data_IF_683216031677
#
_entry.id   IF_683216031677
#
_cell.length_a   1.000
_cell.length_b   1.000
_cell.length_c   1.000
_cell.angle_alpha   90.00
_cell.angle_beta   90.00
_cell.angle_gamma   90.00
#
_symmetry.space_group_name_H-M   'P 1'
#
loop_
_entity.id
_entity.type
_entity.pdbx_description
1 polymer ?
2 non-polymer ?
3 non-polymer ?
4 non-polymer ?
#
# COMPACT_ATOMS: atom_id res chain seq x y z
N UNK A 11 4.53 8.46 28.98
CA UNK A 11 5.32 8.02 27.83
C UNK A 11 4.65 6.91 27.05
N UNK A 12 4.70 7.03 25.73
CA UNK A 12 4.07 6.11 24.80
C UNK A 12 5.12 5.24 24.09
N UNK A 13 6.37 5.38 24.50
CA UNK A 13 7.48 4.66 23.88
C UNK A 13 7.67 3.25 24.46
N UNK A 14 7.96 2.31 23.56
CA UNK A 14 8.40 0.94 23.87
C UNK A 14 9.32 0.46 22.72
N UNK A 15 10.09 -0.63 22.93
CA UNK A 15 11.15 -0.91 21.95
C UNK A 15 10.65 -1.11 20.51
N UNK A 16 9.44 -1.63 20.35
CA UNK A 16 8.84 -1.86 19.03
C UNK A 16 8.39 -0.58 18.32
N UNK A 17 7.80 0.35 19.06
CA UNK A 17 7.31 1.58 18.45
C UNK A 17 8.35 2.70 18.52
N UNK A 18 9.60 2.34 18.80
CA UNK A 18 10.69 3.30 18.91
C UNK A 18 11.26 3.63 17.55
N UNK A 19 11.78 4.86 17.39
CA UNK A 19 12.46 5.23 16.15
C UNK A 19 13.51 4.22 15.75
N UNK A 20 13.85 4.13 14.47
CA UNK A 20 14.71 3.04 14.07
C UNK A 20 16.06 3.67 13.86
N UNK A 21 16.98 3.22 14.69
CA UNK A 21 18.32 3.76 14.82
C UNK A 21 19.08 3.55 13.51
N UNK A 22 19.96 4.49 13.17
CA UNK A 22 20.77 4.42 11.97
C UNK A 22 21.42 3.04 11.76
N UNK A 23 22.03 2.49 12.80
CA UNK A 23 22.65 1.18 12.70
C UNK A 23 21.64 0.04 12.47
N UNK A 24 20.38 0.23 12.84
CA UNK A 24 19.39 -0.84 12.63
C UNK A 24 18.83 -0.87 11.20
N UNK A 25 19.23 0.06 10.34
CA UNK A 25 18.60 0.15 9.02
C UNK A 25 19.19 -0.88 8.04
N UNK A 26 18.36 -1.44 7.17
CA UNK A 26 18.77 -2.59 6.35
C UNK A 26 18.32 -2.60 4.88
N UNK A 27 17.56 -1.59 4.47
CA UNK A 27 17.01 -1.55 3.11
C UNK A 27 17.55 -0.39 2.26
N UNK A 28 18.33 -0.72 1.23
CA UNK A 28 18.85 0.31 0.35
C UNK A 28 17.97 0.55 -0.85
N UNK A 29 18.46 1.33 -1.83
CA UNK A 29 17.61 1.64 -2.99
C UNK A 29 17.31 0.43 -3.87
N UNK A 30 18.27 -0.47 -4.03
CA UNK A 30 18.05 -1.66 -4.85
C UNK A 30 17.08 -2.62 -4.19
N UNK A 31 17.11 -2.64 -2.87
CA UNK A 31 16.36 -3.64 -2.12
C UNK A 31 14.89 -3.27 -2.11
N UNK A 32 14.62 -1.97 -2.04
CA UNK A 32 13.26 -1.45 -2.02
C UNK A 32 12.46 -1.69 -3.33
N UNK A 33 13.13 -1.56 -4.49
CA UNK A 33 12.51 -1.96 -5.76
C UNK A 33 12.10 -3.43 -5.77
N UNK A 34 12.91 -4.27 -5.14
CA UNK A 34 12.71 -5.72 -5.14
C UNK A 34 11.58 -6.03 -4.15
N UNK A 35 11.33 -5.07 -3.27
CA UNK A 35 10.24 -5.15 -2.32
C UNK A 35 8.94 -4.75 -3.00
N UNK A 36 9.05 -3.76 -3.89
CA UNK A 36 7.89 -3.20 -4.58
C UNK A 36 7.45 -4.00 -5.81
N UNK A 37 8.43 -4.53 -6.54
CA UNK A 37 8.19 -5.28 -7.76
C UNK A 37 7.33 -6.49 -7.46
N UNK A 38 7.70 -7.25 -6.44
CA UNK A 38 6.97 -8.45 -6.09
C UNK A 38 5.67 -8.04 -5.39
N UNK A 39 5.68 -6.88 -4.74
CA UNK A 39 4.50 -6.34 -4.06
C UNK A 39 3.42 -5.90 -5.06
N UNK A 40 3.84 -5.56 -6.27
CA UNK A 40 2.91 -5.13 -7.30
C UNK A 40 2.30 -6.32 -8.02
N UNK A 41 3.02 -7.44 -8.03
CA UNK A 41 2.53 -8.68 -8.63
C UNK A 41 1.50 -9.37 -7.73
N UNK A 42 0.23 -9.21 -8.07
CA UNK A 42 -0.87 -9.71 -7.25
C UNK A 42 -2.17 -9.79 -8.03
N UNK A 43 -3.07 -10.65 -7.57
CA UNK A 43 -4.31 -10.93 -8.30
C UNK A 43 -5.16 -9.69 -8.57
N UNK A 44 -5.36 -8.86 -7.55
CA UNK A 44 -6.29 -7.73 -7.65
C UNK A 44 -6.00 -6.72 -8.77
N UNK A 45 -4.85 -6.76 -9.42
CA UNK A 45 -4.65 -5.90 -10.59
C UNK A 45 -5.25 -6.57 -11.83
N UNK A 46 -5.27 -7.90 -11.83
CA UNK A 46 -5.91 -8.64 -12.90
C UNK A 46 -7.35 -8.18 -13.04
N UNK A 47 -8.04 -8.16 -11.90
CA UNK A 47 -9.43 -7.79 -11.86
C UNK A 47 -9.55 -6.36 -12.32
N UNK A 48 -8.73 -5.50 -11.75
CA UNK A 48 -8.75 -4.09 -12.06
C UNK A 48 -8.48 -3.85 -13.54
N UNK A 49 -7.40 -4.40 -14.06
CA UNK A 49 -6.97 -4.10 -15.43
C UNK A 49 -7.87 -4.80 -16.49
N UNK A 50 -8.43 -5.93 -16.10
CA UNK A 50 -9.43 -6.64 -16.90
C UNK A 50 -10.74 -5.89 -17.16
N UNK A 51 -11.44 -5.56 -16.08
CA UNK A 51 -12.65 -4.74 -16.15
C UNK A 51 -12.36 -3.41 -16.85
N UNK A 52 -11.11 -2.95 -16.84
CA UNK A 52 -10.81 -1.73 -17.57
C UNK A 52 -11.00 -1.90 -19.08
N UNK A 53 -10.87 -3.12 -19.59
CA UNK A 53 -11.00 -3.35 -21.04
C UNK A 53 -12.43 -3.06 -21.54
N UNK A 54 -13.41 -3.13 -20.65
CA UNK A 54 -14.75 -2.65 -20.96
C UNK A 54 -14.77 -1.19 -21.43
N UNK A 55 -13.94 -0.30 -20.87
CA UNK A 55 -14.07 1.12 -21.23
C UNK A 55 -12.94 1.63 -22.14
N UNK A 56 -11.78 0.97 -22.13
CA UNK A 56 -10.65 1.37 -22.98
C UNK A 56 -9.95 0.14 -23.52
N UNK A 57 -9.10 0.35 -24.53
CA UNK A 57 -8.32 -0.75 -25.09
C UNK A 57 -7.01 -0.93 -24.34
N UNK A 58 -6.50 -2.15 -24.36
CA UNK A 58 -5.32 -2.56 -23.61
C UNK A 58 -4.16 -1.55 -23.52
N UNK A 59 -3.72 -1.00 -24.65
CA UNK A 59 -2.62 -0.03 -24.59
C UNK A 59 -2.92 1.18 -23.71
N UNK A 60 -4.13 1.74 -23.78
CA UNK A 60 -4.49 2.83 -22.86
C UNK A 60 -4.46 2.41 -21.39
N UNK A 61 -4.85 1.17 -21.10
CA UNK A 61 -4.87 0.67 -19.73
C UNK A 61 -3.45 0.59 -19.18
N UNK A 62 -2.53 0.09 -20.01
CA UNK A 62 -1.11 0.07 -19.71
C UNK A 62 -0.65 1.50 -19.40
N UNK A 63 -1.19 2.46 -20.14
CA UNK A 63 -0.87 3.87 -19.95
C UNK A 63 -1.56 4.37 -18.68
N UNK A 64 -2.81 3.96 -18.47
CA UNK A 64 -3.51 4.30 -17.25
C UNK A 64 -2.75 3.70 -16.06
N UNK A 65 -2.09 2.56 -16.30
CA UNK A 65 -1.27 1.94 -15.27
C UNK A 65 0.06 2.67 -14.99
N UNK A 66 0.87 2.89 -16.03
CA UNK A 66 2.10 3.66 -15.89
C UNK A 66 1.88 5.06 -15.33
N UNK A 67 0.81 5.72 -15.77
CA UNK A 67 0.49 7.04 -15.24
C UNK A 67 0.05 6.95 -13.79
N UNK A 68 -0.88 6.03 -13.53
CA UNK A 68 -1.37 5.82 -12.18
C UNK A 68 -0.28 5.33 -11.26
N UNK A 69 0.65 4.53 -11.80
CA UNK A 69 1.84 4.12 -11.05
C UNK A 69 2.76 5.29 -10.67
N UNK A 70 2.93 6.22 -11.60
CA UNK A 70 3.83 7.36 -11.44
C UNK A 70 3.29 8.40 -10.46
N UNK A 71 1.99 8.65 -10.50
CA UNK A 71 1.42 9.59 -9.54
C UNK A 71 1.59 9.04 -8.13
N UNK A 72 1.50 7.71 -7.98
CA UNK A 72 1.69 7.09 -6.68
C UNK A 72 3.10 7.39 -6.18
N UNK A 73 4.07 7.20 -7.06
CA UNK A 73 5.48 7.53 -6.83
C UNK A 73 5.76 9.01 -6.56
N UNK A 74 5.25 9.92 -7.39
CA UNK A 74 5.26 11.35 -7.06
C UNK A 74 4.75 11.62 -5.65
N UNK A 75 3.77 10.84 -5.21
CA UNK A 75 3.27 10.94 -3.85
C UNK A 75 4.24 10.33 -2.84
N UNK A 76 4.89 9.24 -3.25
CA UNK A 76 5.85 8.56 -2.40
C UNK A 76 7.06 9.44 -2.05
N UNK A 77 7.65 10.10 -3.03
CA UNK A 77 8.73 11.07 -2.82
C UNK A 77 8.46 11.98 -1.62
N UNK A 78 7.20 12.34 -1.42
CA UNK A 78 6.81 13.22 -0.34
C UNK A 78 6.39 12.49 0.94
N UNK A 79 5.61 11.42 0.83
CA UNK A 79 5.13 10.74 2.04
C UNK A 79 6.23 9.90 2.69
N UNK A 80 7.36 9.71 2.01
CA UNK A 80 8.37 8.79 2.52
C UNK A 80 9.52 9.54 3.19
N UNK A 81 9.55 10.86 3.03
CA UNK A 81 10.78 11.59 3.34
C UNK A 81 11.01 11.63 4.85
N UNK A 82 9.91 11.75 5.59
CA UNK A 82 10.00 11.79 7.05
C UNK A 82 10.32 10.43 7.65
N UNK A 83 9.84 9.35 7.01
CA UNK A 83 10.05 8.02 7.55
C UNK A 83 11.49 7.55 7.36
N UNK A 84 12.06 7.88 6.21
CA UNK A 84 13.46 7.57 5.94
C UNK A 84 14.45 8.30 6.87
N UNK A 85 14.28 9.62 7.02
CA UNK A 85 15.21 10.43 7.80
C UNK A 85 15.12 10.07 9.29
N UNK A 86 13.90 9.92 9.81
CA UNK A 86 13.73 9.78 11.26
C UNK A 86 13.31 8.41 11.78
N UNK A 87 13.20 7.42 10.90
CA UNK A 87 12.84 6.10 11.36
C UNK A 87 11.52 5.90 12.09
N UNK A 88 10.53 6.77 11.90
CA UNK A 88 9.32 6.67 12.72
C UNK A 88 8.18 5.91 12.06
N UNK A 89 7.28 5.39 12.90
CA UNK A 89 6.00 4.84 12.47
C UNK A 89 5.14 5.75 11.60
N UNK A 90 4.19 5.15 10.89
CA UNK A 90 3.05 5.90 10.38
C UNK A 90 2.17 6.35 11.51
N UNK A 91 1.72 5.38 12.31
CA UNK A 91 0.78 5.61 13.38
C UNK A 91 1.31 6.69 14.33
N UNK A 92 2.58 6.62 14.64
CA UNK A 92 3.25 7.64 15.46
C UNK A 92 3.32 9.03 14.82
N UNK A 93 3.70 9.06 13.54
CA UNK A 93 3.84 10.31 12.80
C UNK A 93 2.56 11.14 12.62
N UNK A 94 1.40 10.49 12.65
CA UNK A 94 0.13 11.19 12.47
C UNK A 94 -0.20 12.09 13.66
N UNK A 95 0.44 11.80 14.78
CA UNK A 95 0.26 12.54 16.02
C UNK A 95 0.56 14.03 15.85
N UNK A 96 1.38 14.37 14.85
CA UNK A 96 1.83 15.73 14.60
C UNK A 96 0.67 16.69 14.25
N UNK A 97 0.05 16.54 13.06
CA UNK A 97 -1.00 17.51 12.74
C UNK A 97 -2.30 17.30 13.50
N UNK A 98 -2.79 16.06 13.51
CA UNK A 98 -3.95 15.68 14.32
C UNK A 98 -3.43 15.55 15.74
N UNK A 99 -4.28 15.22 16.72
CA UNK A 99 -3.73 15.11 18.05
C UNK A 99 -2.85 13.88 18.17
N UNK A 100 -2.35 13.63 19.37
CA UNK A 100 -1.73 12.38 19.75
C UNK A 100 -2.76 11.26 19.81
N UNK A 101 -4.00 11.64 20.08
CA UNK A 101 -5.12 10.73 20.15
C UNK A 101 -6.05 10.99 18.97
N UNK A 102 -6.27 12.27 18.66
CA UNK A 102 -7.02 12.64 17.48
C UNK A 102 -6.58 12.00 16.17
N UNK A 103 -5.29 11.70 16.06
CA UNK A 103 -4.77 10.95 14.90
C UNK A 103 -5.38 9.56 14.76
N UNK A 104 -5.83 8.99 15.87
CA UNK A 104 -6.44 7.67 15.88
C UNK A 104 -7.66 7.56 14.96
N UNK A 105 -8.31 8.69 14.70
CA UNK A 105 -9.49 8.73 13.82
C UNK A 105 -9.12 8.37 12.36
N UNK A 106 -8.35 9.24 11.64
CA UNK A 106 -7.93 8.76 10.31
C UNK A 106 -7.18 7.45 10.39
N UNK A 107 -6.34 7.27 11.38
CA UNK A 107 -5.59 6.03 11.47
C UNK A 107 -6.51 4.82 11.63
N UNK A 108 -7.65 5.00 12.30
CA UNK A 108 -8.59 3.88 12.40
C UNK A 108 -9.26 3.54 11.07
N UNK A 109 -9.63 4.58 10.30
CA UNK A 109 -10.09 4.41 8.92
C UNK A 109 -9.10 3.59 8.13
N UNK A 110 -7.85 4.00 8.23
CA UNK A 110 -6.77 3.45 7.44
C UNK A 110 -6.36 2.07 7.94
N UNK A 111 -6.31 1.87 9.25
CA UNK A 111 -5.96 0.55 9.75
C UNK A 111 -7.02 -0.44 9.31
N UNK A 112 -8.25 0.05 9.14
CA UNK A 112 -9.39 -0.74 8.67
C UNK A 112 -9.33 -1.19 7.20
N UNK A 113 -9.05 -0.24 6.30
CA UNK A 113 -8.77 -0.55 4.89
C UNK A 113 -7.72 -1.63 4.82
N UNK A 114 -6.60 -1.36 5.48
CA UNK A 114 -5.42 -2.21 5.46
C UNK A 114 -5.82 -3.61 5.92
N UNK A 115 -6.54 -3.65 7.03
CA UNK A 115 -7.05 -4.89 7.63
C UNK A 115 -8.00 -5.62 6.67
N UNK A 116 -8.86 -4.87 5.98
CA UNK A 116 -9.71 -5.45 4.95
C UNK A 116 -8.86 -6.17 3.92
N UNK A 117 -8.02 -5.43 3.21
CA UNK A 117 -7.15 -5.99 2.15
C UNK A 117 -6.38 -7.25 2.54
N UNK A 118 -6.09 -7.38 3.84
CA UNK A 118 -5.36 -8.53 4.34
C UNK A 118 -6.23 -9.78 4.29
N UNK A 119 -7.49 -9.64 4.67
CA UNK A 119 -8.42 -10.75 4.62
C UNK A 119 -8.83 -11.11 3.21
N UNK A 120 -8.87 -10.13 2.31
CA UNK A 120 -9.14 -10.42 0.91
C UNK A 120 -8.04 -11.31 0.29
N UNK A 121 -6.78 -10.90 0.42
CA UNK A 121 -5.69 -11.68 -0.15
C UNK A 121 -5.41 -13.00 0.58
N UNK A 122 -5.71 -13.08 1.87
CA UNK A 122 -5.53 -14.35 2.57
C UNK A 122 -6.46 -15.36 1.90
N UNK A 123 -7.63 -14.88 1.53
CA UNK A 123 -8.62 -15.65 0.80
C UNK A 123 -8.12 -16.11 -0.55
N UNK A 124 -7.64 -15.19 -1.37
CA UNK A 124 -7.12 -15.54 -2.69
C UNK A 124 -6.00 -16.56 -2.57
N UNK A 125 -5.13 -16.34 -1.58
CA UNK A 125 -4.04 -17.25 -1.27
C UNK A 125 -4.55 -18.62 -0.89
N UNK A 126 -5.56 -18.60 -0.02
CA UNK A 126 -6.24 -19.80 0.47
C UNK A 126 -6.87 -20.56 -0.68
N UNK A 127 -7.51 -19.81 -1.56
CA UNK A 127 -8.11 -20.35 -2.77
C UNK A 127 -7.04 -21.14 -3.50
N UNK A 128 -5.83 -20.59 -3.54
CA UNK A 128 -4.72 -21.20 -4.28
C UNK A 128 -4.32 -22.51 -3.60
N UNK A 129 -4.05 -22.47 -2.30
CA UNK A 129 -3.58 -23.67 -1.62
C UNK A 129 -4.65 -24.75 -1.65
N UNK A 130 -5.91 -24.33 -1.57
CA UNK A 130 -7.01 -25.27 -1.58
C UNK A 130 -7.13 -25.92 -2.94
N UNK A 131 -6.92 -25.13 -3.98
CA UNK A 131 -6.85 -25.68 -5.33
C UNK A 131 -5.67 -26.62 -5.50
N UNK A 132 -4.51 -26.28 -4.94
CA UNK A 132 -3.38 -27.20 -5.05
C UNK A 132 -3.71 -28.54 -4.41
N UNK A 133 -4.33 -28.52 -3.24
CA UNK A 133 -4.66 -29.74 -2.54
C UNK A 133 -5.78 -30.54 -3.22
N UNK A 134 -6.84 -29.87 -3.65
CA UNK A 134 -7.95 -30.58 -4.25
C UNK A 134 -7.57 -31.10 -5.64
N UNK A 135 -6.50 -30.53 -6.21
CA UNK A 135 -5.94 -31.08 -7.44
C UNK A 135 -5.00 -32.22 -7.11
N UNK A 136 -5.05 -32.71 -5.88
CA UNK A 136 -4.23 -33.85 -5.50
C UNK A 136 -4.96 -34.86 -4.65
N UNK A 137 -6.22 -34.58 -4.28
CA UNK A 137 -6.85 -35.33 -3.20
C UNK A 137 -8.36 -35.10 -3.19
N UNK A 138 -8.84 -34.25 -4.09
CA UNK A 138 -10.25 -33.90 -4.14
C UNK A 138 -10.83 -33.23 -2.90
N UNK A 139 -10.10 -33.28 -1.79
CA UNK A 139 -10.51 -32.65 -0.55
C UNK A 139 -10.51 -31.14 -0.77
N UNK A 140 -11.59 -30.47 -0.43
CA UNK A 140 -11.75 -29.07 -0.81
C UNK A 140 -12.34 -28.20 0.32
N UNK A 141 -11.58 -28.12 1.43
CA UNK A 141 -11.93 -27.22 2.53
C UNK A 141 -11.13 -25.93 2.45
N UNK A 142 -11.86 -24.81 2.32
CA UNK A 142 -11.25 -23.48 2.23
C UNK A 142 -11.03 -22.83 3.60
N UNK A 143 -12.08 -22.76 4.46
CA UNK A 143 -11.87 -22.10 5.76
C UNK A 143 -10.67 -22.60 6.57
N UNK A 144 -10.40 -23.90 6.55
CA UNK A 144 -9.21 -24.43 7.22
C UNK A 144 -7.96 -23.85 6.58
N UNK A 145 -7.96 -23.78 5.25
CA UNK A 145 -6.81 -23.26 4.50
C UNK A 145 -6.71 -21.75 4.67
N UNK A 146 -7.84 -21.10 4.95
CA UNK A 146 -7.84 -19.69 5.33
C UNK A 146 -7.01 -19.43 6.61
N UNK A 147 -7.50 -19.91 7.76
CA UNK A 147 -6.76 -19.83 9.04
C UNK A 147 -5.30 -20.19 8.90
N UNK A 148 -5.04 -21.43 8.47
CA UNK A 148 -3.69 -21.89 8.18
C UNK A 148 -2.86 -20.91 7.36
N UNK A 149 -3.48 -20.23 6.40
CA UNK A 149 -2.71 -19.25 5.64
C UNK A 149 -2.50 -17.98 6.46
N UNK A 150 -3.59 -17.42 7.00
CA UNK A 150 -3.49 -16.33 7.96
C UNK A 150 -2.37 -16.56 8.97
N UNK A 151 -2.31 -17.79 9.49
CA UNK A 151 -1.33 -18.16 10.48
C UNK A 151 0.07 -18.15 9.88
N UNK A 152 0.22 -18.73 8.69
CA UNK A 152 1.52 -18.81 8.04
C UNK A 152 2.12 -17.45 7.76
N UNK A 153 1.30 -16.51 7.32
CA UNK A 153 1.79 -15.16 7.08
C UNK A 153 2.27 -14.46 8.35
N UNK A 154 1.46 -14.55 9.39
CA UNK A 154 1.79 -13.97 10.68
C UNK A 154 3.13 -14.46 11.15
N UNK A 155 3.40 -15.75 11.02
CA UNK A 155 4.62 -16.31 11.56
C UNK A 155 5.81 -15.88 10.70
N UNK A 156 5.61 -15.79 9.39
CA UNK A 156 6.62 -15.21 8.53
C UNK A 156 6.69 -13.69 8.71
N UNK A 157 5.58 -13.10 9.18
CA UNK A 157 5.54 -11.66 9.46
C UNK A 157 6.23 -11.31 10.78
N UNK A 158 6.29 -12.27 11.70
CA UNK A 158 7.05 -12.15 12.93
C UNK A 158 8.47 -11.70 12.69
N UNK A 159 9.06 -12.16 11.60
CA UNK A 159 10.42 -11.78 11.26
C UNK A 159 10.45 -10.39 10.64
N UNK A 160 9.34 -9.67 10.78
CA UNK A 160 9.13 -8.34 10.22
C UNK A 160 9.77 -8.12 8.87
N UNK A 161 10.37 -6.96 8.66
CA UNK A 161 10.91 -6.61 7.35
C UNK A 161 12.07 -7.52 6.93
N UNK A 162 12.63 -8.26 7.88
CA UNK A 162 13.75 -9.16 7.60
C UNK A 162 13.36 -10.27 6.62
N UNK A 163 12.22 -10.91 6.87
CA UNK A 163 11.66 -11.91 5.96
C UNK A 163 11.22 -11.30 4.64
N UNK A 164 10.33 -10.32 4.72
CA UNK A 164 9.81 -9.57 3.56
C UNK A 164 10.90 -9.27 2.54
N UNK A 165 12.02 -8.75 2.99
CA UNK A 165 13.02 -8.28 2.05
C UNK A 165 13.66 -9.48 1.36
N UNK A 166 13.84 -10.59 2.09
CA UNK A 166 14.44 -11.81 1.54
C UNK A 166 13.49 -12.62 0.67
N UNK A 167 12.23 -12.68 1.07
CA UNK A 167 11.20 -13.38 0.31
C UNK A 167 10.97 -12.72 -1.04
N UNK A 168 11.05 -11.39 -1.07
CA UNK A 168 10.83 -10.60 -2.29
C UNK A 168 12.01 -10.54 -3.26
N UNK A 169 13.24 -10.67 -2.77
CA UNK A 169 14.37 -10.66 -3.72
C UNK A 169 14.41 -11.97 -4.50
N UNK A 170 14.10 -13.08 -3.84
CA UNK A 170 14.01 -14.36 -4.55
C UNK A 170 12.71 -14.60 -5.31
N UNK A 171 11.59 -14.12 -4.80
CA UNK A 171 10.35 -14.21 -5.58
C UNK A 171 10.36 -13.39 -6.86
N UNK A 172 10.90 -12.17 -6.79
CA UNK A 172 10.87 -11.23 -7.91
C UNK A 172 11.23 -11.82 -9.27
N UNK A 173 12.44 -12.39 -9.41
CA UNK A 173 12.75 -12.88 -10.75
C UNK A 173 11.86 -14.07 -11.11
N UNK A 174 11.59 -14.94 -10.12
CA UNK A 174 10.67 -16.05 -10.34
C UNK A 174 9.28 -15.58 -10.78
N UNK A 175 8.72 -14.65 -10.00
CA UNK A 175 7.46 -14.01 -10.38
C UNK A 175 7.54 -13.32 -11.76
N UNK A 176 8.62 -12.58 -12.01
CA UNK A 176 8.83 -11.95 -13.33
C UNK A 176 8.88 -13.00 -14.42
N UNK A 177 9.51 -14.14 -14.13
CA UNK A 177 9.63 -15.19 -15.13
C UNK A 177 8.32 -15.94 -15.33
N UNK A 178 7.68 -16.40 -14.26
CA UNK A 178 6.37 -17.03 -14.38
C UNK A 178 5.38 -16.18 -15.21
N UNK A 179 5.54 -14.85 -15.13
CA UNK A 179 4.67 -13.91 -15.81
C UNK A 179 4.96 -13.67 -17.27
N UNK A 180 6.23 -13.46 -17.60
CA UNK A 180 6.66 -13.36 -18.98
C UNK A 180 6.36 -14.64 -19.74
N UNK A 181 6.56 -15.78 -19.07
CA UNK A 181 6.11 -17.06 -19.60
C UNK A 181 4.62 -17.08 -19.92
N UNK A 182 3.82 -16.59 -18.99
CA UNK A 182 2.36 -16.53 -19.15
C UNK A 182 1.91 -15.79 -20.41
N UNK A 183 2.48 -14.62 -20.62
CA UNK A 183 2.29 -13.86 -21.84
C UNK A 183 2.65 -14.65 -23.11
N UNK A 184 3.71 -15.44 -23.07
CA UNK A 184 4.07 -16.23 -24.25
C UNK A 184 2.97 -17.27 -24.54
N UNK A 185 2.63 -18.07 -23.53
CA UNK A 185 1.52 -19.04 -23.62
C UNK A 185 0.19 -18.52 -24.17
N UNK A 186 -0.24 -17.34 -23.73
CA UNK A 186 -1.48 -16.77 -24.24
C UNK A 186 -1.29 -16.46 -25.71
N UNK A 187 -0.45 -15.47 -26.00
CA UNK A 187 -0.19 -15.02 -27.38
C UNK A 187 -0.01 -16.20 -28.36
N UNK A 188 0.91 -17.12 -28.06
CA UNK A 188 1.14 -18.30 -28.89
C UNK A 188 -0.13 -19.10 -29.16
N UNK A 189 -0.73 -19.63 -28.08
CA UNK A 189 -1.86 -20.54 -28.18
C UNK A 189 -3.09 -19.96 -28.83
N UNK A 190 -3.12 -18.63 -28.94
CA UNK A 190 -4.20 -17.93 -29.61
C UNK A 190 -3.79 -17.51 -31.01
N UNK A 191 -2.48 -17.63 -31.28
CA UNK A 191 -1.90 -17.36 -32.60
C UNK A 191 -1.96 -15.87 -32.90
N UNK A 192 -1.61 -15.06 -31.90
CA UNK A 192 -1.74 -13.61 -31.98
C UNK A 192 -0.45 -12.90 -31.57
N UNK A 193 -0.12 -11.83 -32.29
CA UNK A 193 1.05 -11.03 -31.97
C UNK A 193 0.75 -10.10 -30.79
N UNK A 194 1.79 -9.59 -30.16
CA UNK A 194 1.65 -8.63 -29.06
C UNK A 194 0.93 -7.34 -29.46
N UNK A 195 1.28 -6.80 -30.62
CA UNK A 195 0.72 -5.55 -31.08
C UNK A 195 -0.77 -5.64 -31.33
N UNK A 196 -1.22 -6.83 -31.72
CA UNK A 196 -2.62 -7.07 -32.01
C UNK A 196 -3.46 -7.02 -30.73
N UNK A 197 -3.00 -7.70 -29.68
CA UNK A 197 -3.71 -7.71 -28.39
C UNK A 197 -3.74 -6.34 -27.76
N UNK A 198 -2.71 -5.54 -28.04
CA UNK A 198 -2.59 -4.21 -27.47
C UNK A 198 -3.74 -3.24 -27.82
N UNK A 199 -4.57 -3.58 -28.80
CA UNK A 199 -5.72 -2.71 -29.11
C UNK A 199 -7.09 -3.36 -29.17
N UNK A 200 -7.26 -4.53 -28.57
CA UNK A 200 -8.52 -5.29 -28.68
C UNK A 200 -9.70 -4.84 -27.80
N UNK A 201 -9.50 -3.87 -26.90
CA UNK A 201 -10.54 -3.52 -25.96
C UNK A 201 -11.52 -2.42 -26.31
N UNK A 202 -12.12 -1.85 -25.26
CA UNK A 202 -12.74 -0.53 -25.30
C UNK A 202 -13.94 -0.44 -26.24
N UNK A 203 -14.87 -1.37 -26.03
CA UNK A 203 -16.05 -1.49 -26.86
C UNK A 203 -17.26 -1.07 -26.05
N UNK A 204 -17.04 -0.18 -25.09
CA UNK A 204 -18.10 0.28 -24.20
C UNK A 204 -17.68 1.57 -23.51
N UNK A 205 -17.23 2.58 -24.28
CA UNK A 205 -16.66 3.78 -23.67
C UNK A 205 -17.64 4.57 -22.79
N UNK A 206 -17.11 5.45 -21.95
CA UNK A 206 -17.93 6.17 -20.99
C UNK A 206 -17.14 6.72 -19.83
N UNK A 207 -16.21 5.91 -19.31
CA UNK A 207 -15.30 6.30 -18.23
C UNK A 207 -14.25 7.28 -18.70
N UNK A 208 -14.12 8.42 -18.00
CA UNK A 208 -13.04 9.37 -18.34
C UNK A 208 -11.69 8.72 -18.11
N UNK A 209 -10.71 9.03 -18.96
CA UNK A 209 -9.37 8.48 -18.79
C UNK A 209 -8.72 8.92 -17.49
N UNK A 210 -9.14 10.07 -16.96
CA UNK A 210 -8.61 10.56 -15.69
C UNK A 210 -9.07 9.63 -14.60
N UNK A 211 -10.31 9.16 -14.73
CA UNK A 211 -10.90 8.31 -13.71
C UNK A 211 -10.31 6.92 -13.86
N UNK A 212 -9.69 6.68 -15.00
CA UNK A 212 -9.02 5.40 -15.19
C UNK A 212 -7.74 5.42 -14.37
N UNK A 213 -6.94 6.46 -14.59
CA UNK A 213 -5.70 6.70 -13.88
C UNK A 213 -5.93 6.70 -12.37
N UNK A 214 -7.00 7.39 -11.95
CA UNK A 214 -7.38 7.48 -10.53
C UNK A 214 -7.69 6.14 -9.86
N UNK A 215 -7.93 5.10 -10.66
CA UNK A 215 -8.23 3.79 -10.10
C UNK A 215 -6.94 3.02 -9.72
N UNK A 216 -5.87 3.25 -10.47
CA UNK A 216 -4.58 2.58 -10.20
C UNK A 216 -3.76 3.27 -9.11
N UNK A 217 -3.81 4.60 -9.08
CA UNK A 217 -3.35 5.34 -7.92
C UNK A 217 -4.09 4.84 -6.69
N UNK A 218 -5.38 5.11 -6.62
CA UNK A 218 -6.19 4.73 -5.47
C UNK A 218 -6.21 3.27 -5.05
N UNK A 219 -5.51 2.40 -5.78
CA UNK A 219 -5.38 1.02 -5.35
C UNK A 219 -4.30 0.92 -4.28
N UNK A 220 -3.22 1.66 -4.53
CA UNK A 220 -2.11 1.73 -3.61
C UNK A 220 -2.20 2.97 -2.71
N UNK A 221 -3.41 3.48 -2.52
CA UNK A 221 -3.56 4.68 -1.74
C UNK A 221 -3.32 4.39 -0.26
N UNK A 222 -3.71 3.20 0.17
CA UNK A 222 -3.51 2.80 1.55
C UNK A 222 -2.01 2.63 1.83
N UNK A 223 -1.36 1.89 0.94
CA UNK A 223 0.08 1.67 1.03
C UNK A 223 0.87 2.97 0.99
N UNK A 224 0.61 3.82 -0.01
CA UNK A 224 1.42 5.03 -0.20
C UNK A 224 1.20 6.09 0.91
N UNK A 225 -0.03 6.22 1.39
CA UNK A 225 -0.31 7.17 2.47
C UNK A 225 0.37 6.74 3.77
N UNK A 226 0.67 5.45 3.89
CA UNK A 226 1.31 4.91 5.09
C UNK A 226 2.51 4.07 4.71
N UNK A 227 3.21 4.46 3.66
CA UNK A 227 4.45 3.80 3.30
C UNK A 227 5.42 3.74 4.50
N UNK A 228 5.38 4.77 5.37
CA UNK A 228 6.22 4.87 6.59
C UNK A 228 6.71 3.54 7.14
N UNK A 229 5.76 2.63 7.28
CA UNK A 229 5.93 1.37 7.97
C UNK A 229 6.91 0.46 7.23
N UNK A 230 7.22 0.83 6.01
CA UNK A 230 8.20 0.13 5.19
C UNK A 230 9.52 0.88 5.10
N UNK A 231 9.45 2.19 4.95
CA UNK A 231 10.61 2.96 4.54
C UNK A 231 11.39 3.50 5.74
N UNK A 232 10.83 3.41 6.94
CA UNK A 232 11.59 3.63 8.19
C UNK A 232 12.73 2.64 8.36
N UNK A 233 12.82 1.71 7.43
CA UNK A 233 13.83 0.69 7.41
C UNK A 233 14.89 0.94 6.35
N UNK A 234 14.72 2.02 5.59
CA UNK A 234 15.63 2.36 4.52
C UNK A 234 16.95 2.94 5.00
N UNK A 235 17.95 2.82 4.14
CA UNK A 235 19.31 3.21 4.47
C UNK A 235 19.43 4.72 4.35
N UNK A 236 19.94 5.39 5.35
CA UNK A 236 20.05 6.84 5.25
C UNK A 236 21.46 7.26 5.67
N UNK A 237 22.01 8.32 5.08
CA UNK A 237 23.23 8.89 5.66
C UNK A 237 22.86 10.11 6.49
N UNK A 238 22.95 9.98 7.84
CA UNK A 238 22.54 11.06 8.76
C UNK A 238 23.28 12.37 8.52
N UNK A 239 24.48 12.30 7.96
CA UNK A 239 25.29 13.48 7.75
C UNK A 239 25.24 14.00 6.31
N UNK A 240 24.08 13.88 5.68
CA UNK A 240 23.86 14.47 4.36
C UNK A 240 23.61 15.97 4.47
N UNK A 241 22.93 16.53 3.47
CA UNK A 241 22.57 17.94 3.46
C UNK A 241 21.19 18.07 2.87
N UNK A 242 20.68 19.29 2.70
CA UNK A 242 19.41 19.48 1.99
C UNK A 242 19.42 18.82 0.62
N UNK A 243 20.55 18.90 -0.08
CA UNK A 243 20.60 18.49 -1.47
C UNK A 243 20.99 17.03 -1.58
N UNK A 244 21.71 16.52 -0.58
CA UNK A 244 22.00 15.10 -0.58
C UNK A 244 20.84 14.30 -0.02
N UNK A 245 20.07 14.92 0.86
CA UNK A 245 18.83 14.32 1.36
C UNK A 245 17.75 14.25 0.29
N UNK A 246 17.73 15.24 -0.59
CA UNK A 246 16.74 15.27 -1.64
C UNK A 246 17.02 14.23 -2.72
N UNK A 247 18.28 14.08 -3.10
CA UNK A 247 18.65 13.02 -4.03
C UNK A 247 18.46 11.64 -3.42
N UNK A 248 18.65 11.54 -2.10
CA UNK A 248 18.42 10.29 -1.38
C UNK A 248 16.95 9.91 -1.46
N UNK A 249 16.08 10.85 -1.11
CA UNK A 249 14.64 10.72 -1.31
C UNK A 249 14.28 10.34 -2.74
N UNK A 250 14.94 11.02 -3.69
CA UNK A 250 14.69 10.83 -5.11
C UNK A 250 15.20 9.49 -5.61
N UNK A 251 16.35 9.05 -5.10
CA UNK A 251 16.92 7.77 -5.50
C UNK A 251 15.99 6.66 -5.05
N UNK A 252 15.42 6.83 -3.86
CA UNK A 252 14.39 5.93 -3.36
C UNK A 252 13.05 5.98 -4.09
N UNK A 253 12.50 7.18 -4.27
CA UNK A 253 11.29 7.34 -5.06
C UNK A 253 11.43 6.74 -6.45
N UNK A 254 12.60 6.93 -7.06
CA UNK A 254 12.88 6.37 -8.37
C UNK A 254 12.93 4.85 -8.23
N UNK A 255 13.47 4.39 -7.10
CA UNK A 255 13.61 2.95 -6.86
C UNK A 255 12.25 2.32 -6.69
N UNK A 256 11.31 3.07 -6.15
CA UNK A 256 9.96 2.53 -5.96
C UNK A 256 9.26 2.52 -7.30
N UNK A 257 9.62 3.49 -8.15
CA UNK A 257 9.06 3.61 -9.48
C UNK A 257 9.54 2.44 -10.30
N UNK A 258 10.82 2.14 -10.21
CA UNK A 258 11.37 1.06 -11.02
C UNK A 258 10.92 -0.26 -10.45
N UNK A 259 10.35 -0.24 -9.25
CA UNK A 259 9.85 -1.48 -8.68
C UNK A 259 8.42 -1.80 -9.04
N UNK A 260 7.54 -0.79 -8.97
CA UNK A 260 6.10 -1.03 -9.12
C UNK A 260 5.60 -0.89 -10.55
N UNK A 261 6.29 -0.10 -11.35
CA UNK A 261 5.92 0.08 -12.76
C UNK A 261 6.13 -1.20 -13.60
N UNK A 262 7.39 -1.62 -13.87
CA UNK A 262 7.53 -2.82 -14.72
C UNK A 262 6.77 -4.06 -14.22
N UNK A 263 6.59 -4.19 -12.91
CA UNK A 263 5.81 -5.28 -12.38
C UNK A 263 4.33 -5.19 -12.72
N UNK A 264 3.73 -4.02 -12.49
CA UNK A 264 2.30 -3.92 -12.62
C UNK A 264 1.89 -3.70 -14.08
N UNK A 265 2.84 -3.31 -14.92
CA UNK A 265 2.58 -3.26 -16.35
C UNK A 265 2.52 -4.63 -17.00
N UNK A 266 3.49 -5.50 -16.70
CA UNK A 266 3.42 -6.86 -17.22
C UNK A 266 2.17 -7.62 -16.75
N UNK A 267 1.85 -7.49 -15.47
CA UNK A 267 0.72 -8.22 -14.90
C UNK A 267 -0.64 -7.54 -15.08
N UNK A 268 -0.63 -6.22 -15.20
CA UNK A 268 -1.83 -5.52 -15.59
C UNK A 268 -2.26 -5.99 -16.96
N UNK A 269 -1.30 -5.99 -17.89
CA UNK A 269 -1.49 -6.51 -19.24
C UNK A 269 -2.05 -7.94 -19.27
N UNK A 270 -1.58 -8.81 -18.38
CA UNK A 270 -2.13 -10.17 -18.30
C UNK A 270 -3.61 -10.22 -17.92
N UNK A 271 -4.02 -9.40 -16.96
CA UNK A 271 -5.43 -9.36 -16.58
C UNK A 271 -6.32 -8.86 -17.70
N UNK A 272 -5.87 -7.80 -18.36
CA UNK A 272 -6.54 -7.21 -19.50
C UNK A 272 -6.60 -8.20 -20.67
N UNK A 273 -5.45 -8.81 -20.97
CA UNK A 273 -5.36 -9.83 -22.02
C UNK A 273 -6.32 -10.97 -21.77
N UNK A 274 -6.31 -11.49 -20.55
CA UNK A 274 -7.31 -12.45 -20.09
C UNK A 274 -8.76 -12.02 -20.44
N UNK A 275 -9.18 -10.81 -20.05
CA UNK A 275 -10.54 -10.30 -20.32
C UNK A 275 -10.81 -10.37 -21.80
N UNK A 276 -9.81 -9.92 -22.53
CA UNK A 276 -9.96 -9.58 -23.92
C UNK A 276 -9.86 -10.85 -24.76
N UNK A 277 -9.07 -11.83 -24.33
CA UNK A 277 -9.05 -13.09 -25.08
C UNK A 277 -10.25 -14.02 -24.85
N UNK A 278 -10.78 -14.09 -23.64
CA UNK A 278 -11.68 -15.21 -23.29
C UNK A 278 -12.87 -14.67 -22.45
N UNK A 279 -12.75 -13.43 -22.00
CA UNK A 279 -13.86 -12.82 -21.27
C UNK A 279 -13.74 -12.90 -19.76
N UNK A 280 -12.62 -13.41 -19.27
CA UNK A 280 -12.38 -13.55 -17.84
C UNK A 280 -11.07 -12.87 -17.51
N UNK A 281 -11.03 -12.14 -16.40
CA UNK A 281 -9.84 -11.41 -15.92
C UNK A 281 -8.88 -12.38 -15.33
N UNK A 282 -9.42 -13.51 -14.93
CA UNK A 282 -8.67 -14.56 -14.28
C UNK A 282 -7.91 -15.38 -15.31
N UNK A 283 -6.57 -15.34 -15.25
CA UNK A 283 -5.66 -16.01 -16.17
C UNK A 283 -5.79 -17.52 -16.11
N UNK A 284 -6.23 -18.04 -14.95
CA UNK A 284 -6.47 -19.48 -14.81
C UNK A 284 -7.46 -19.95 -15.87
N UNK A 285 -8.62 -19.32 -15.91
CA UNK A 285 -9.59 -19.60 -16.95
C UNK A 285 -9.12 -19.30 -18.37
N UNK A 286 -8.63 -18.09 -18.61
CA UNK A 286 -8.28 -17.71 -19.98
C UNK A 286 -7.21 -18.58 -20.65
N UNK A 287 -6.19 -18.99 -19.90
CA UNK A 287 -5.12 -19.81 -20.48
C UNK A 287 -5.53 -21.27 -20.62
N UNK A 288 -6.34 -21.74 -19.67
CA UNK A 288 -6.86 -23.10 -19.71
C UNK A 288 -7.62 -23.32 -21.03
N UNK A 289 -8.57 -22.43 -21.30
CA UNK A 289 -9.31 -22.43 -22.55
C UNK A 289 -8.43 -22.35 -23.80
N UNK A 290 -7.76 -21.21 -23.98
CA UNK A 290 -6.97 -20.94 -25.19
C UNK A 290 -6.09 -22.12 -25.62
N UNK A 291 -5.67 -22.91 -24.64
CA UNK A 291 -4.73 -24.00 -24.86
C UNK A 291 -5.51 -25.32 -24.81
N UNK A 292 -6.71 -25.25 -24.27
CA UNK A 292 -7.60 -26.39 -24.22
C UNK A 292 -7.15 -27.38 -23.16
N UNK A 293 -7.16 -26.93 -21.91
CA UNK A 293 -6.79 -27.76 -20.78
C UNK A 293 -5.29 -27.79 -20.54
N UNK A 294 -4.90 -28.12 -19.31
CA UNK A 294 -3.50 -28.28 -18.94
C UNK A 294 -3.33 -29.37 -17.89
N UNK A 295 -2.14 -29.98 -17.90
CA UNK A 295 -1.81 -31.06 -16.97
C UNK A 295 -1.86 -30.59 -15.52
N UNK A 296 -2.14 -31.54 -14.63
CA UNK A 296 -2.24 -31.26 -13.19
C UNK A 296 -0.98 -30.58 -12.61
N UNK A 297 0.23 -31.09 -12.93
CA UNK A 297 1.43 -30.31 -12.62
C UNK A 297 1.34 -28.85 -13.02
N UNK A 298 1.28 -28.56 -14.33
CA UNK A 298 1.28 -27.17 -14.79
C UNK A 298 0.13 -26.34 -14.22
N UNK A 299 -0.85 -27.00 -13.60
CA UNK A 299 -1.93 -26.28 -12.94
C UNK A 299 -1.51 -25.83 -11.53
N UNK A 300 -1.20 -26.82 -10.71
CA UNK A 300 -0.57 -26.65 -9.41
C UNK A 300 0.49 -25.52 -9.38
N UNK A 301 1.39 -25.52 -10.36
CA UNK A 301 2.31 -24.39 -10.61
C UNK A 301 1.62 -23.05 -10.52
N UNK A 302 0.65 -22.84 -11.41
CA UNK A 302 -0.13 -21.61 -11.50
C UNK A 302 -0.65 -21.22 -10.11
N UNK A 303 -1.09 -22.20 -9.34
CA UNK A 303 -1.65 -21.91 -8.04
C UNK A 303 -0.54 -21.52 -7.09
N UNK A 304 0.63 -22.16 -7.28
CA UNK A 304 1.86 -21.79 -6.59
C UNK A 304 2.21 -20.35 -6.94
N UNK A 305 1.95 -19.95 -8.18
CA UNK A 305 2.16 -18.57 -8.60
C UNK A 305 1.29 -17.69 -7.74
N UNK A 306 -0.02 -17.92 -7.79
CA UNK A 306 -0.96 -17.17 -6.97
C UNK A 306 -0.51 -17.09 -5.50
N UNK A 307 -0.05 -18.21 -4.95
CA UNK A 307 0.43 -18.23 -3.58
C UNK A 307 1.68 -17.37 -3.42
N UNK A 308 2.66 -17.58 -4.32
CA UNK A 308 3.86 -16.74 -4.34
C UNK A 308 3.57 -15.28 -4.61
N UNK A 309 2.55 -15.03 -5.43
CA UNK A 309 2.17 -13.67 -5.75
C UNK A 309 1.39 -13.01 -4.63
N UNK A 310 0.75 -13.82 -3.80
CA UNK A 310 -0.01 -13.27 -2.69
C UNK A 310 0.94 -12.99 -1.50
N UNK A 311 1.90 -13.89 -1.30
CA UNK A 311 2.83 -13.82 -0.17
C UNK A 311 3.76 -12.63 -0.30
N UNK A 312 4.02 -12.21 -1.53
CA UNK A 312 4.93 -11.10 -1.73
C UNK A 312 4.23 -9.75 -1.62
N UNK A 313 2.91 -9.77 -1.45
CA UNK A 313 2.16 -8.51 -1.39
C UNK A 313 1.38 -8.34 -0.09
N UNK A 314 0.54 -9.30 0.28
CA UNK A 314 -0.26 -9.14 1.49
C UNK A 314 0.43 -8.69 2.80
N UNK A 315 1.34 -9.52 3.38
CA UNK A 315 2.02 -9.16 4.63
C UNK A 315 2.56 -7.75 4.70
N UNK A 316 3.46 -7.45 3.76
CA UNK A 316 4.21 -6.21 3.73
C UNK A 316 3.30 -5.01 3.57
N UNK A 317 2.26 -5.14 2.75
CA UNK A 317 1.40 -4.01 2.46
C UNK A 317 0.22 -3.85 3.43
N UNK A 318 -0.24 -4.95 4.02
CA UNK A 318 -1.50 -4.94 4.77
C UNK A 318 -1.43 -5.26 6.24
N UNK A 319 -0.38 -5.96 6.67
CA UNK A 319 -0.31 -6.45 8.04
C UNK A 319 0.66 -5.67 8.90
N UNK A 320 1.78 -5.28 8.30
CA UNK A 320 2.73 -4.39 8.96
C UNK A 320 2.05 -3.19 9.64
N UNK A 321 1.17 -2.49 8.93
CA UNK A 321 0.64 -1.23 9.44
C UNK A 321 -0.42 -1.30 10.52
N UNK A 322 -1.25 -2.34 10.54
CA UNK A 322 -2.13 -2.38 11.72
C UNK A 322 -1.38 -2.87 12.96
N UNK A 323 -0.42 -3.78 12.76
CA UNK A 323 0.48 -4.22 13.82
C UNK A 323 1.06 -3.03 14.55
N UNK A 324 1.76 -2.18 13.79
CA UNK A 324 2.39 -1.00 14.35
C UNK A 324 1.39 -0.01 14.91
N UNK A 325 0.16 -0.03 14.41
CA UNK A 325 -0.90 0.82 14.94
C UNK A 325 -1.31 0.40 16.33
N UNK A 326 -1.39 -0.91 16.53
CA UNK A 326 -1.71 -1.47 17.83
C UNK A 326 -0.63 -1.27 18.90
N UNK A 327 0.59 -1.72 18.61
CA UNK A 327 1.66 -1.71 19.60
C UNK A 327 2.16 -0.31 19.92
N UNK A 328 1.59 0.69 19.25
CA UNK A 328 2.17 2.03 19.32
C UNK A 328 1.14 2.97 19.89
N UNK A 329 -0.11 2.53 19.89
CA UNK A 329 -1.19 3.25 20.56
C UNK A 329 -1.40 2.64 21.95
N UNK A 330 -1.27 1.32 22.03
CA UNK A 330 -1.30 0.62 23.31
C UNK A 330 0.08 0.00 23.62
N UNK A 331 1.07 0.86 23.92
CA UNK A 331 2.45 0.37 23.84
C UNK A 331 2.83 -0.62 24.94
N UNK A 332 2.15 -0.56 26.08
CA UNK A 332 2.38 -1.52 27.15
C UNK A 332 1.47 -2.74 27.04
N UNK A 333 0.42 -2.62 26.23
CA UNK A 333 -0.46 -3.75 25.94
C UNK A 333 0.03 -4.62 24.78
N UNK A 334 0.50 -3.99 23.70
CA UNK A 334 0.87 -4.75 22.53
C UNK A 334 2.34 -4.55 22.19
N UNK A 335 2.93 -5.56 21.57
CA UNK A 335 4.24 -5.44 20.95
C UNK A 335 4.02 -5.74 19.49
N UNK A 336 5.00 -5.41 18.65
CA UNK A 336 4.89 -5.68 17.22
C UNK A 336 4.36 -7.08 16.93
N UNK A 337 5.04 -8.11 17.41
CA UNK A 337 4.61 -9.50 17.19
C UNK A 337 3.17 -9.80 17.67
N UNK A 338 2.72 -9.20 18.77
CA UNK A 338 1.37 -9.48 19.26
C UNK A 338 0.31 -8.70 18.47
N UNK A 339 0.70 -7.54 17.94
CA UNK A 339 -0.20 -6.69 17.18
C UNK A 339 -0.46 -7.32 15.84
N UNK A 340 0.58 -7.96 15.30
CA UNK A 340 0.47 -8.80 14.11
C UNK A 340 -0.54 -9.95 14.27
N UNK A 341 -0.47 -10.65 15.41
CA UNK A 341 -1.45 -11.68 15.71
C UNK A 341 -2.86 -11.14 15.85
N UNK A 342 -3.00 -10.00 16.51
CA UNK A 342 -4.29 -9.36 16.65
C UNK A 342 -4.79 -8.73 15.35
N UNK A 343 -3.88 -8.35 14.45
CA UNK A 343 -4.34 -7.73 13.22
C UNK A 343 -4.86 -8.78 12.23
N UNK A 344 -4.18 -9.91 12.14
CA UNK A 344 -4.59 -10.98 11.25
C UNK A 344 -5.84 -11.70 11.74
N UNK A 345 -6.11 -11.64 13.03
CA UNK A 345 -7.32 -12.23 13.60
C UNK A 345 -8.50 -11.30 13.38
N UNK A 346 -8.37 -10.05 13.80
CA UNK A 346 -9.38 -9.07 13.44
C UNK A 346 -9.64 -9.14 11.94
N UNK A 347 -8.57 -9.05 11.14
CA UNK A 347 -8.68 -9.18 9.70
C UNK A 347 -9.57 -10.29 9.14
N UNK A 348 -9.34 -11.52 9.60
CA UNK A 348 -10.09 -12.68 9.12
C UNK A 348 -11.49 -12.74 9.68
N UNK A 349 -11.69 -12.21 10.87
CA UNK A 349 -13.02 -12.20 11.45
C UNK A 349 -13.92 -11.11 10.85
N UNK A 350 -13.41 -10.37 9.89
CA UNK A 350 -14.23 -9.48 9.08
C UNK A 350 -14.81 -10.20 7.85
N UNK A 351 -14.38 -11.44 7.65
CA UNK A 351 -14.72 -12.28 6.48
C UNK A 351 -15.01 -11.49 5.20
N UNK A 352 -14.03 -10.69 4.73
CA UNK A 352 -14.22 -9.70 3.66
C UNK A 352 -14.43 -10.29 2.27
N UNK A 353 -14.25 -11.61 2.12
CA UNK A 353 -14.39 -12.23 0.79
C UNK A 353 -15.83 -12.41 0.36
N UNK A 354 -16.77 -11.98 1.18
CA UNK A 354 -18.17 -12.12 0.87
C UNK A 354 -18.82 -10.76 0.78
N UNK A 355 -17.98 -9.73 0.84
CA UNK A 355 -18.45 -8.36 0.82
C UNK A 355 -17.64 -7.52 -0.17
N UNK A 356 -16.63 -8.12 -0.77
CA UNK A 356 -15.78 -7.41 -1.74
C UNK A 356 -16.57 -7.10 -3.00
N UNK A 357 -17.40 -8.05 -3.43
CA UNK A 357 -18.28 -7.88 -4.58
C UNK A 357 -19.20 -6.67 -4.39
N UNK A 358 -20.07 -6.79 -3.40
CA UNK A 358 -20.92 -5.69 -2.91
C UNK A 358 -20.18 -4.36 -2.72
N UNK A 359 -19.28 -4.31 -1.74
CA UNK A 359 -18.77 -3.05 -1.22
C UNK A 359 -17.80 -2.32 -2.15
N UNK A 360 -17.41 -2.97 -3.24
CA UNK A 360 -16.50 -2.39 -4.25
C UNK A 360 -16.54 -0.86 -4.38
N UNK A 361 -17.71 -0.32 -4.65
CA UNK A 361 -17.88 1.12 -4.85
C UNK A 361 -17.67 1.90 -3.55
N UNK A 362 -18.06 1.28 -2.43
CA UNK A 362 -17.87 1.87 -1.11
C UNK A 362 -16.41 2.03 -0.70
N UNK A 363 -15.59 1.01 -0.96
CA UNK A 363 -14.17 1.04 -0.59
C UNK A 363 -13.38 2.05 -1.41
N UNK A 364 -13.78 2.21 -2.67
CA UNK A 364 -13.16 3.21 -3.54
C UNK A 364 -13.41 4.62 -3.00
N UNK A 365 -14.51 4.80 -2.28
CA UNK A 365 -14.78 6.06 -1.60
C UNK A 365 -13.85 6.25 -0.40
N UNK A 366 -13.80 5.26 0.50
CA UNK A 366 -12.93 5.33 1.68
C UNK A 366 -11.50 5.56 1.27
N UNK A 367 -11.09 4.89 0.21
CA UNK A 367 -9.73 5.03 -0.29
C UNK A 367 -9.43 6.45 -0.76
N UNK A 368 -10.23 7.00 -1.68
CA UNK A 368 -9.90 8.32 -2.18
C UNK A 368 -10.11 9.41 -1.12
N UNK A 369 -10.74 9.06 0.00
CA UNK A 369 -10.86 9.96 1.15
C UNK A 369 -9.67 9.91 2.11
N UNK A 370 -8.51 9.54 1.59
CA UNK A 370 -7.28 9.58 2.38
C UNK A 370 -6.38 10.64 1.78
N UNK A 371 -6.91 11.30 0.76
CA UNK A 371 -6.23 12.36 0.04
C UNK A 371 -5.88 13.53 0.93
N UNK A 372 -6.86 14.01 1.72
CA UNK A 372 -6.56 15.05 2.70
C UNK A 372 -5.59 14.55 3.77
N UNK A 373 -5.67 13.27 4.13
CA UNK A 373 -4.75 12.70 5.12
C UNK A 373 -3.32 12.83 4.61
N UNK A 374 -3.11 12.50 3.33
CA UNK A 374 -1.79 12.61 2.71
C UNK A 374 -1.42 14.07 2.51
N UNK A 375 -2.44 14.90 2.34
CA UNK A 375 -2.25 16.30 2.02
C UNK A 375 -1.87 17.04 3.29
N UNK A 376 -2.51 16.63 4.38
CA UNK A 376 -2.28 17.25 5.68
C UNK A 376 -0.94 16.79 6.22
N UNK A 377 -0.52 15.59 5.85
CA UNK A 377 0.72 15.09 6.39
C UNK A 377 1.90 15.67 5.61
N UNK A 378 1.74 15.84 4.31
CA UNK A 378 2.80 16.42 3.50
C UNK A 378 3.00 17.89 3.93
N UNK A 379 1.90 18.55 4.30
CA UNK A 379 1.95 19.97 4.60
C UNK A 379 2.51 20.24 5.99
N UNK A 380 2.01 19.48 6.95
CA UNK A 380 2.54 19.54 8.32
C UNK A 380 4.04 19.38 8.38
N UNK A 381 4.57 18.29 7.83
CA UNK A 381 6.00 18.06 7.89
C UNK A 381 6.84 19.01 7.00
N UNK A 382 6.46 19.14 5.72
CA UNK A 382 7.20 19.99 4.77
C UNK A 382 6.95 21.50 4.83
N UNK A 383 5.69 21.91 4.89
CA UNK A 383 5.37 23.32 4.75
C UNK A 383 5.28 24.11 6.06
N UNK A 384 4.42 23.64 6.95
CA UNK A 384 4.22 24.29 8.24
C UNK A 384 5.48 24.26 9.11
N UNK A 385 5.94 23.05 9.41
CA UNK A 385 7.05 22.84 10.33
C UNK A 385 8.44 22.90 9.69
N UNK A 386 8.51 22.79 8.36
CA UNK A 386 9.78 22.84 7.62
C UNK A 386 10.74 21.71 7.99
N UNK A 387 10.22 20.48 8.09
CA UNK A 387 11.01 19.29 8.35
C UNK A 387 11.65 19.31 9.75
N UNK A 388 11.20 20.22 10.60
CA UNK A 388 11.82 20.39 11.91
C UNK A 388 10.90 19.81 12.99
N UNK A 389 11.17 18.57 13.38
CA UNK A 389 10.27 17.85 14.26
C UNK A 389 10.92 17.41 15.57
N UNK A 390 10.07 17.08 16.55
CA UNK A 390 10.50 16.68 17.89
C UNK A 390 10.08 15.25 18.24
N UNK A 391 10.92 14.26 17.95
CA UNK A 391 10.66 12.88 18.35
C UNK A 391 10.21 12.75 19.81
N UNK A 392 10.87 13.50 20.70
CA UNK A 392 10.59 13.49 22.13
C UNK A 392 9.09 13.59 22.46
N UNK A 393 8.43 14.52 21.78
CA UNK A 393 7.05 14.89 22.10
C UNK A 393 6.08 13.91 21.46
N UNK A 394 6.55 13.18 20.46
CA UNK A 394 5.73 12.20 19.77
C UNK A 394 5.49 10.97 20.64
N UNK A 395 6.33 10.79 21.65
CA UNK A 395 6.24 9.62 22.52
C UNK A 395 5.76 9.94 23.93
N UNK A 396 5.07 11.06 24.10
CA UNK A 396 4.67 11.51 25.41
C UNK A 396 3.23 12.01 25.27
N UNK A 397 2.35 11.56 26.15
CA UNK A 397 0.96 12.03 26.20
C UNK A 397 0.75 13.54 26.20
N UNK A 398 1.59 14.30 26.91
CA UNK A 398 1.46 15.75 26.92
C UNK A 398 2.67 16.56 26.47
N UNK A 399 2.58 17.16 25.27
CA UNK A 399 3.67 17.90 24.69
C UNK A 399 3.17 18.78 23.56
N UNK A 400 4.04 19.22 22.65
CA UNK A 400 3.59 20.12 21.59
C UNK A 400 2.72 19.47 20.54
N UNK A 401 2.44 18.17 20.68
CA UNK A 401 1.60 17.52 19.70
C UNK A 401 0.31 17.03 20.34
N UNK A 402 0.04 17.54 21.55
CA UNK A 402 -1.12 17.11 22.32
C UNK A 402 -2.32 17.99 21.96
N UNK A 403 -2.01 19.25 21.64
CA UNK A 403 -3.02 20.25 21.34
C UNK A 403 -4.12 20.26 22.40
N UNK A 404 -5.37 20.31 21.98
CA UNK A 404 -6.49 20.32 22.92
C UNK A 404 -6.81 18.95 23.51
N UNK A 405 -6.17 18.66 24.63
CA UNK A 405 -6.41 17.44 25.42
C UNK A 405 -6.24 16.16 24.62
N UNK A 406 -5.27 16.17 23.71
CA UNK A 406 -4.89 15.00 22.93
C UNK A 406 -5.40 14.98 21.49
N UNK A 407 -6.16 16.00 21.09
CA UNK A 407 -6.79 15.99 19.78
C UNK A 407 -6.65 17.38 19.16
N UNK A 408 -6.25 17.46 17.89
CA UNK A 408 -6.12 18.77 17.23
C UNK A 408 -7.37 18.94 16.38
N UNK A 409 -8.42 19.51 16.95
CA UNK A 409 -9.69 19.59 16.24
C UNK A 409 -9.62 20.38 14.93
N UNK A 410 -8.76 21.37 14.87
CA UNK A 410 -8.59 22.17 13.65
C UNK A 410 -8.08 21.33 12.47
N UNK A 411 -7.22 20.36 12.76
CA UNK A 411 -6.74 19.42 11.75
C UNK A 411 -7.85 18.47 11.28
N UNK A 412 -8.62 17.94 12.21
CA UNK A 412 -9.89 17.27 11.89
C UNK A 412 -10.92 18.12 11.13
N UNK A 413 -10.84 19.43 11.26
CA UNK A 413 -11.72 20.31 10.47
C UNK A 413 -11.26 20.40 9.02
N UNK A 414 -9.98 20.68 8.81
CA UNK A 414 -9.40 20.68 7.47
C UNK A 414 -9.66 19.40 6.68
N UNK A 415 -9.68 18.26 7.37
CA UNK A 415 -10.00 16.99 6.74
C UNK A 415 -11.42 16.95 6.18
N UNK A 416 -12.40 17.30 7.03
CA UNK A 416 -13.79 17.36 6.61
C UNK A 416 -13.97 18.28 5.42
N UNK A 417 -13.67 19.56 5.65
CA UNK A 417 -13.71 20.59 4.62
C UNK A 417 -13.08 20.15 3.30
N UNK A 418 -11.91 19.52 3.36
CA UNK A 418 -11.22 19.09 2.14
C UNK A 418 -11.98 17.94 1.49
N UNK A 419 -12.56 17.08 2.31
CA UNK A 419 -13.41 16.01 1.80
C UNK A 419 -14.63 16.53 1.06
N UNK A 420 -15.26 17.57 1.60
CA UNK A 420 -16.36 18.19 0.89
C UNK A 420 -15.93 18.69 -0.48
N UNK A 421 -15.08 19.71 -0.52
CA UNK A 421 -14.47 20.21 -1.75
C UNK A 421 -14.03 19.08 -2.70
N UNK A 422 -13.69 17.94 -2.12
CA UNK A 422 -13.23 16.80 -2.91
C UNK A 422 -14.38 16.30 -3.81
N UNK A 423 -15.61 16.40 -3.30
CA UNK A 423 -16.80 15.91 -3.99
C UNK A 423 -17.22 16.76 -5.19
N UNK A 424 -16.73 18.00 -5.24
CA UNK A 424 -17.03 18.88 -6.36
C UNK A 424 -16.34 18.44 -7.65
N UNK A 425 -15.46 17.45 -7.56
CA UNK A 425 -14.75 16.94 -8.73
C UNK A 425 -14.63 15.42 -8.68
N UNK A 426 -15.77 14.70 -8.69
CA UNK A 426 -15.86 13.26 -8.51
C UNK A 426 -14.83 12.44 -9.28
N UNK A 427 -14.50 12.86 -10.50
CA UNK A 427 -13.53 12.13 -11.30
C UNK A 427 -12.07 12.45 -10.98
N UNK A 428 -11.86 13.40 -10.08
CA UNK A 428 -10.53 13.76 -9.63
C UNK A 428 -10.53 13.88 -8.13
N UNK A 429 -11.55 13.32 -7.49
CA UNK A 429 -11.74 13.40 -6.03
C UNK A 429 -10.49 13.44 -5.15
N UNK A 430 -9.69 12.39 -5.26
CA UNK A 430 -8.45 12.30 -4.53
C UNK A 430 -7.49 13.46 -4.63
N UNK A 431 -7.18 13.84 -5.85
CA UNK A 431 -6.22 14.91 -6.07
C UNK A 431 -6.74 16.30 -5.72
N UNK A 432 -8.04 16.54 -5.79
CA UNK A 432 -8.53 17.82 -5.28
C UNK A 432 -8.57 17.89 -3.76
N UNK A 433 -8.98 16.81 -3.08
CA UNK A 433 -9.02 16.87 -1.62
C UNK A 433 -7.67 16.99 -0.95
N UNK A 434 -6.66 16.37 -1.57
CA UNK A 434 -5.27 16.46 -1.11
C UNK A 434 -4.81 17.88 -1.32
N UNK A 435 -4.92 18.33 -2.56
CA UNK A 435 -4.57 19.69 -2.93
C UNK A 435 -5.36 20.67 -2.06
N UNK A 436 -6.63 20.35 -1.77
CA UNK A 436 -7.40 21.24 -0.90
C UNK A 436 -6.88 21.20 0.54
N UNK A 437 -6.72 20.01 1.11
CA UNK A 437 -6.22 19.88 2.49
C UNK A 437 -4.84 20.49 2.63
N UNK A 438 -3.97 20.14 1.70
CA UNK A 438 -2.61 20.68 1.62
C UNK A 438 -2.70 22.18 1.74
N UNK A 439 -3.45 22.82 0.84
CA UNK A 439 -3.54 24.26 0.87
C UNK A 439 -4.20 24.81 2.14
N UNK A 440 -5.27 24.18 2.63
CA UNK A 440 -5.93 24.65 3.86
C UNK A 440 -5.16 24.45 5.16
N UNK A 441 -4.31 23.43 5.24
CA UNK A 441 -3.59 23.17 6.50
C UNK A 441 -2.74 24.38 6.87
N UNK A 442 -2.22 25.04 5.84
CA UNK A 442 -1.34 26.18 6.00
C UNK A 442 -2.02 27.30 6.81
N UNK A 443 -3.16 27.85 6.32
CA UNK A 443 -3.85 28.81 7.20
C UNK A 443 -4.32 28.21 8.53
N UNK A 444 -4.89 27.01 8.50
CA UNK A 444 -5.32 26.35 9.75
C UNK A 444 -4.19 26.26 10.77
N UNK A 445 -2.98 25.97 10.32
CA UNK A 445 -1.85 25.76 11.22
C UNK A 445 -1.23 27.06 11.70
N UNK A 446 -1.30 28.09 10.87
CA UNK A 446 -0.84 29.42 11.28
C UNK A 446 -1.80 30.04 12.28
N UNK A 447 -2.90 29.35 12.55
CA UNK A 447 -3.85 29.81 13.54
C UNK A 447 -3.60 29.11 14.87
N UNK A 448 -3.54 27.78 14.80
CA UNK A 448 -3.21 26.94 15.93
C UNK A 448 -1.87 27.33 16.55
N UNK A 449 -1.00 27.94 15.76
CA UNK A 449 0.34 28.25 16.23
C UNK A 449 0.29 29.44 17.18
N UNK A 450 -0.85 30.11 17.21
CA UNK A 450 -1.04 31.23 18.12
C UNK A 450 -1.45 30.75 19.52
N UNK A 451 -1.85 29.49 19.64
CA UNK A 451 -2.29 28.94 20.92
C UNK A 451 -1.29 27.87 21.43
N UNK A 452 -0.75 27.11 20.49
CA UNK A 452 0.17 26.01 20.77
C UNK A 452 1.45 26.18 19.98
N UNK A 453 2.56 25.66 20.49
CA UNK A 453 3.84 25.91 19.83
C UNK A 453 4.06 24.88 18.74
N UNK A 454 4.75 25.27 17.69
CA UNK A 454 4.98 24.39 16.55
C UNK A 454 6.31 23.67 16.66
N UNK A 455 7.13 24.14 17.58
CA UNK A 455 8.46 23.56 17.81
C UNK A 455 8.67 23.33 19.29
N UNK A 456 9.71 22.60 19.65
CA UNK A 456 9.96 22.31 21.06
C UNK A 456 11.46 22.27 21.32
N UNK A 457 11.86 22.59 22.55
CA UNK A 457 13.27 22.61 22.92
C UNK A 457 13.85 21.20 22.84
N UNK A 458 13.00 20.24 23.18
CA UNK A 458 13.40 18.84 23.30
C UNK A 458 13.77 18.23 21.96
N UNK A 459 13.57 19.00 20.89
CA UNK A 459 13.86 18.51 19.55
C UNK A 459 15.36 18.33 19.30
N UNK A 460 16.18 18.70 20.28
CA UNK A 460 17.62 18.52 20.18
C UNK A 460 18.05 17.11 20.61
N UNK A 461 17.14 16.42 21.30
CA UNK A 461 17.35 15.02 21.69
C UNK A 461 17.02 14.05 20.57
N UNK A 462 16.69 14.60 19.40
CA UNK A 462 16.23 13.82 18.27
C UNK A 462 17.22 12.70 17.92
N UNK A 463 18.49 13.04 17.98
CA UNK A 463 19.55 12.16 17.50
C UNK A 463 19.81 11.07 18.55
N UNK A 464 19.36 11.32 19.77
CA UNK A 464 19.37 10.33 20.83
C UNK A 464 18.56 9.11 20.42
N UNK A 465 17.42 9.39 19.80
CA UNK A 465 16.54 8.33 19.31
C UNK A 465 17.24 7.52 18.21
N UNK A 466 18.14 8.17 17.50
CA UNK A 466 18.80 7.53 16.36
C UNK A 466 20.25 7.17 16.69
#
# INVERSE_FOLDING_TARGET
>A
MNSTPIEEARSLLNPSNAPTRYAERSVGPFSLAAIWFAMAIQVAIFIAAGQMTSSFQVWQVIVAIAAGCTIAVILLFFTQSAAIRWGINFTVAARMPFGIRGSLIPITLKALLSLFWFGFQTWLGALALDEITRLLTGFTNLPLWIVIFGAIQVVTTFYGITFIRWMNVFASPVLLAMGVYMVYLMLDGADVSLGEVMSMGGENPGMPFSTAIMIFVGGWIAVVVSIHDIVKECKVDPNASREGQTKADARYATAQWLGMVPASIIFGFIGAASMVLVGEWNPVIAITEVVGGVSIPMAILFQVFVLLATWSTNPAANLLSPAYTLCSTFPRVFTFKTGVIVSAVVGLLMMPWQFAGVLNTFLNLLASALGPLAGIMISDYFLVRRRRISLHDLYRTKGIYTYWRGVNWVALAVYAVALAVSFLTPDLMFVTGLIAALLLHIPAMRWVAKTFPLFSEAESRNEDYLRPIGPVAPADESATANTKEQNGSENLYFQ
#
